data_IF_646223252581
#
_entry.id   IF_646223252581
#
_cell.length_a   1.000
_cell.length_b   1.000
_cell.length_c   1.000
_cell.angle_alpha   90.00
_cell.angle_beta   90.00
_cell.angle_gamma   90.00
#
_symmetry.space_group_name_H-M   'P 1'
#
loop_
_entity.id
_entity.type
_entity.pdbx_description
1 polymer ?
#
# COMPACT_ATOMS: atom_id res chain seq x y z
N UNK A 69 -37.76 0.59 27.48
CA UNK A 69 -38.75 1.63 27.16
C UNK A 69 -39.51 1.45 25.83
N UNK A 70 -38.83 1.13 24.69
CA UNK A 70 -39.53 1.00 23.41
C UNK A 70 -40.12 -0.40 23.18
N UNK A 71 -40.85 -0.90 24.17
CA UNK A 71 -41.50 -2.20 24.03
C UNK A 71 -42.87 -2.06 23.38
N UNK A 72 -43.75 -1.27 24.00
CA UNK A 72 -45.09 -1.04 23.46
C UNK A 72 -45.07 0.12 22.46
N UNK A 73 -44.18 -0.01 21.48
CA UNK A 73 -43.97 1.01 20.47
C UNK A 73 -44.70 0.71 19.16
N UNK A 74 -44.77 -0.55 18.77
CA UNK A 74 -45.40 -0.89 17.50
C UNK A 74 -44.56 -0.45 16.32
N UNK A 75 -45.03 0.57 15.61
CA UNK A 75 -44.32 1.08 14.44
C UNK A 75 -43.28 2.10 14.89
N UNK A 76 -42.67 2.79 13.92
CA UNK A 76 -41.58 3.71 14.18
C UNK A 76 -41.99 5.16 13.94
N UNK A 77 -43.23 5.49 14.30
CA UNK A 77 -43.78 6.85 14.32
C UNK A 77 -43.98 7.40 12.91
N UNK A 78 -44.97 8.26 12.70
CA UNK A 78 -45.20 8.83 11.37
C UNK A 78 -44.19 9.90 11.00
N UNK A 79 -44.44 10.59 9.89
CA UNK A 79 -43.56 11.67 9.47
C UNK A 79 -43.65 12.84 10.45
N UNK A 80 -42.53 13.53 10.63
CA UNK A 80 -42.48 14.74 11.43
C UNK A 80 -41.84 15.85 10.60
N UNK A 81 -41.55 16.97 11.26
CA UNK A 81 -40.68 18.02 10.72
C UNK A 81 -41.11 18.48 9.33
N UNK A 82 -42.42 18.46 9.08
CA UNK A 82 -42.92 18.78 7.74
C UNK A 82 -42.60 20.22 7.35
N UNK A 83 -42.79 21.17 8.27
CA UNK A 83 -42.74 22.58 7.89
C UNK A 83 -41.31 23.05 7.65
N UNK A 84 -40.39 22.70 8.55
CA UNK A 84 -39.02 23.19 8.44
C UNK A 84 -38.32 22.64 7.20
N UNK A 85 -38.50 21.35 6.92
CA UNK A 85 -37.79 20.60 5.89
C UNK A 85 -36.33 20.43 6.30
N UNK A 86 -35.87 19.19 6.29
CA UNK A 86 -34.49 18.82 6.58
C UNK A 86 -34.22 17.62 5.68
N UNK A 87 -33.07 16.97 5.85
CA UNK A 87 -32.64 15.82 5.05
C UNK A 87 -32.35 16.17 3.59
N UNK A 88 -31.32 16.96 3.31
CA UNK A 88 -30.66 16.85 2.01
C UNK A 88 -30.20 15.42 1.78
N UNK A 89 -29.92 15.09 0.52
CA UNK A 89 -29.71 13.69 0.15
C UNK A 89 -28.50 13.07 0.84
N UNK A 90 -27.35 13.76 0.80
CA UNK A 90 -26.09 13.19 1.28
C UNK A 90 -25.84 11.83 0.64
N UNK A 91 -25.97 11.79 -0.69
CA UNK A 91 -26.21 10.52 -1.37
C UNK A 91 -24.99 9.60 -1.34
N UNK A 92 -23.79 10.15 -1.38
CA UNK A 92 -22.59 9.34 -1.52
C UNK A 92 -21.59 9.66 -0.42
N UNK A 93 -20.95 8.62 0.11
CA UNK A 93 -19.79 8.77 0.97
C UNK A 93 -18.74 7.76 0.54
N UNK A 94 -17.47 8.17 0.59
CA UNK A 94 -16.42 7.46 -0.14
C UNK A 94 -16.20 6.05 0.40
N UNK A 95 -16.02 5.92 1.72
CA UNK A 95 -15.62 4.63 2.26
C UNK A 95 -16.70 3.58 2.11
N UNK A 96 -17.97 3.98 2.06
CA UNK A 96 -19.02 3.02 1.76
C UNK A 96 -18.84 2.43 0.37
N UNK A 97 -18.54 3.28 -0.61
CA UNK A 97 -18.24 2.78 -1.95
C UNK A 97 -17.02 1.88 -1.93
N UNK A 98 -16.01 2.23 -1.12
CA UNK A 98 -14.84 1.38 -1.01
C UNK A 98 -15.21 0.00 -0.49
N UNK A 99 -16.06 -0.06 0.53
CA UNK A 99 -16.48 -1.35 1.07
C UNK A 99 -17.27 -2.15 0.04
N UNK A 100 -18.20 -1.50 -0.66
CA UNK A 100 -18.98 -2.19 -1.69
C UNK A 100 -18.08 -2.79 -2.75
N UNK A 101 -17.12 -2.00 -3.25
CA UNK A 101 -16.18 -2.54 -4.23
C UNK A 101 -15.31 -3.62 -3.62
N UNK A 102 -15.01 -3.53 -2.33
CA UNK A 102 -14.17 -4.52 -1.67
C UNK A 102 -14.86 -5.88 -1.64
N UNK A 103 -16.17 -5.90 -1.42
CA UNK A 103 -16.85 -7.18 -1.27
C UNK A 103 -16.76 -8.04 -2.53
N UNK A 104 -16.51 -7.43 -3.69
CA UNK A 104 -16.44 -8.17 -4.95
C UNK A 104 -15.10 -8.08 -5.64
N UNK A 105 -14.14 -7.32 -5.12
CA UNK A 105 -12.91 -7.05 -5.85
C UNK A 105 -12.10 -8.31 -6.10
N UNK A 106 -11.97 -9.18 -5.10
CA UNK A 106 -11.14 -10.37 -5.28
C UNK A 106 -11.71 -11.30 -6.34
N UNK A 107 -13.03 -11.52 -6.34
CA UNK A 107 -13.60 -12.47 -7.28
C UNK A 107 -13.56 -11.92 -8.70
N UNK A 108 -13.84 -10.62 -8.86
CA UNK A 108 -13.77 -10.03 -10.19
C UNK A 108 -12.34 -10.06 -10.70
N UNK A 109 -11.37 -9.80 -9.82
CA UNK A 109 -9.97 -9.90 -10.21
C UNK A 109 -9.64 -11.32 -10.66
N UNK A 110 -10.05 -12.31 -9.86
CA UNK A 110 -9.79 -13.70 -10.21
C UNK A 110 -10.32 -14.01 -11.60
N UNK A 111 -11.59 -13.70 -11.85
CA UNK A 111 -12.19 -14.12 -13.11
C UNK A 111 -11.56 -13.36 -14.28
N UNK A 112 -11.44 -12.03 -14.17
CA UNK A 112 -11.02 -11.29 -15.35
C UNK A 112 -9.55 -11.51 -15.66
N UNK A 113 -8.73 -11.88 -14.67
CA UNK A 113 -7.40 -12.33 -15.06
C UNK A 113 -7.40 -13.81 -15.43
N UNK A 114 -8.47 -14.54 -15.12
CA UNK A 114 -8.58 -15.91 -15.59
C UNK A 114 -8.79 -15.95 -17.09
N UNK A 115 -9.60 -15.03 -17.64
CA UNK A 115 -9.67 -15.03 -19.10
C UNK A 115 -8.37 -14.56 -19.75
N UNK A 116 -7.46 -13.96 -19.00
CA UNK A 116 -6.18 -13.53 -19.56
C UNK A 116 -5.15 -14.64 -19.59
N UNK A 117 -5.42 -15.78 -18.95
CA UNK A 117 -4.53 -16.91 -18.96
C UNK A 117 -3.65 -17.05 -17.73
N UNK A 118 -3.49 -16.00 -16.94
CA UNK A 118 -2.70 -16.08 -15.72
C UNK A 118 -3.52 -16.77 -14.64
N UNK A 119 -2.86 -17.59 -13.83
CA UNK A 119 -3.53 -18.45 -12.86
C UNK A 119 -3.37 -17.90 -11.45
N UNK A 120 -4.38 -18.15 -10.63
CA UNK A 120 -4.37 -17.73 -9.24
C UNK A 120 -5.17 -18.78 -8.48
N UNK A 121 -4.87 -18.98 -7.21
CA UNK A 121 -5.64 -20.00 -6.50
C UNK A 121 -7.04 -19.46 -6.21
N UNK A 122 -7.89 -20.33 -5.67
CA UNK A 122 -9.32 -20.02 -5.55
C UNK A 122 -9.49 -18.79 -4.67
N UNK A 123 -10.46 -17.91 -4.94
CA UNK A 123 -10.63 -16.74 -4.07
C UNK A 123 -11.18 -17.11 -2.70
N UNK A 124 -10.27 -17.49 -1.80
CA UNK A 124 -10.65 -17.79 -0.43
C UNK A 124 -11.35 -16.59 0.20
N UNK A 125 -12.49 -16.79 0.86
CA UNK A 125 -13.17 -15.66 1.49
C UNK A 125 -12.32 -15.02 2.57
N UNK A 126 -12.50 -13.72 2.74
CA UNK A 126 -11.69 -12.92 3.65
C UNK A 126 -12.58 -12.30 4.72
N UNK A 127 -12.03 -12.13 5.92
CA UNK A 127 -12.79 -11.50 6.99
C UNK A 127 -12.75 -9.98 6.84
N UNK A 128 -13.54 -9.30 7.68
CA UNK A 128 -13.66 -7.86 7.57
C UNK A 128 -12.31 -7.17 7.69
N UNK A 129 -11.52 -7.55 8.70
CA UNK A 129 -10.18 -6.99 8.82
C UNK A 129 -9.32 -7.37 7.63
N UNK A 130 -9.43 -8.62 7.18
CA UNK A 130 -8.72 -9.03 5.97
C UNK A 130 -9.16 -8.19 4.79
N UNK A 131 -10.46 -7.91 4.70
CA UNK A 131 -10.98 -7.08 3.61
C UNK A 131 -10.41 -5.67 3.68
N UNK A 132 -10.31 -5.11 4.89
CA UNK A 132 -9.78 -3.76 5.04
C UNK A 132 -8.31 -3.71 4.67
N UNK A 133 -7.54 -4.72 5.08
CA UNK A 133 -6.14 -4.78 4.67
C UNK A 133 -6.01 -4.93 3.16
N UNK A 134 -6.89 -5.74 2.55
CA UNK A 134 -6.92 -5.83 1.09
C UNK A 134 -7.17 -4.47 0.46
N UNK A 135 -8.14 -3.73 1.00
CA UNK A 135 -8.46 -2.41 0.47
C UNK A 135 -7.28 -1.45 0.61
N UNK A 136 -6.62 -1.48 1.76
CA UNK A 136 -5.44 -0.64 1.95
C UNK A 136 -4.34 -1.01 0.97
N UNK A 137 -4.17 -2.31 0.73
CA UNK A 137 -3.16 -2.76 -0.23
C UNK A 137 -3.48 -2.27 -1.63
N UNK A 138 -4.75 -2.31 -2.02
CA UNK A 138 -5.12 -1.90 -3.37
C UNK A 138 -5.34 -0.40 -3.50
N UNK A 139 -5.56 0.31 -2.40
CA UNK A 139 -5.82 1.75 -2.44
C UNK A 139 -4.74 2.56 -1.74
N UNK A 140 -4.41 2.22 -0.50
CA UNK A 140 -3.42 3.00 0.23
C UNK A 140 -2.05 2.96 -0.42
N UNK A 141 -1.68 1.80 -0.98
CA UNK A 141 -0.41 1.71 -1.69
C UNK A 141 -0.39 2.61 -2.91
N UNK A 142 -1.50 2.65 -3.65
CA UNK A 142 -1.57 3.50 -4.84
C UNK A 142 -1.46 4.97 -4.47
N UNK A 143 -2.13 5.38 -3.39
CA UNK A 143 -2.09 6.79 -2.99
C UNK A 143 -0.83 7.14 -2.22
N UNK A 144 -0.17 6.16 -1.60
CA UNK A 144 1.04 6.40 -0.80
C UNK A 144 2.15 5.50 -1.33
N UNK A 145 3.05 6.07 -2.13
CA UNK A 145 4.18 5.32 -2.67
C UNK A 145 5.31 6.32 -2.95
N UNK A 146 6.27 6.39 -2.04
CA UNK A 146 7.41 7.30 -2.15
C UNK A 146 8.69 6.59 -1.74
N UNK A 147 8.85 5.35 -2.18
CA UNK A 147 10.03 4.58 -1.81
C UNK A 147 11.34 5.16 -2.33
N UNK A 148 11.51 5.49 -3.62
CA UNK A 148 12.83 5.93 -4.08
C UNK A 148 13.07 7.43 -3.92
N UNK A 149 14.12 7.78 -3.17
CA UNK A 149 14.52 9.15 -2.88
C UNK A 149 15.62 9.15 -1.82
N UNK A 150 15.24 8.83 -0.58
CA UNK A 150 16.20 8.82 0.52
C UNK A 150 17.28 7.77 0.29
N UNK A 151 16.92 6.65 -0.34
CA UNK A 151 17.91 5.60 -0.59
C UNK A 151 19.02 6.09 -1.52
N UNK A 152 18.65 6.72 -2.63
CA UNK A 152 19.68 7.24 -3.54
C UNK A 152 20.42 8.41 -2.91
N UNK A 153 19.73 9.24 -2.12
CA UNK A 153 20.41 10.33 -1.43
C UNK A 153 21.47 9.80 -0.48
N UNK A 154 21.16 8.72 0.24
CA UNK A 154 22.14 8.11 1.14
C UNK A 154 23.27 7.44 0.36
N UNK A 155 22.95 6.82 -0.78
CA UNK A 155 23.99 6.24 -1.61
C UNK A 155 24.91 7.30 -2.21
N UNK A 156 24.44 8.54 -2.31
CA UNK A 156 25.24 9.60 -2.92
C UNK A 156 26.53 9.82 -2.14
N UNK A 157 26.44 9.95 -0.81
CA UNK A 157 27.65 10.22 -0.04
C UNK A 157 28.54 8.98 0.06
N UNK A 158 27.95 7.78 0.04
CA UNK A 158 28.76 6.57 -0.01
C UNK A 158 29.58 6.52 -1.29
N UNK A 159 28.96 6.86 -2.43
CA UNK A 159 29.70 6.94 -3.68
C UNK A 159 30.77 8.03 -3.61
N UNK A 160 30.43 9.18 -3.03
CA UNK A 160 31.40 10.26 -2.90
C UNK A 160 32.62 9.79 -2.11
N UNK A 161 32.39 9.06 -1.02
CA UNK A 161 33.50 8.47 -0.28
C UNK A 161 34.26 7.47 -1.13
N UNK A 162 33.55 6.73 -1.99
CA UNK A 162 34.22 5.77 -2.86
C UNK A 162 35.21 6.47 -3.78
N UNK A 163 34.82 7.61 -4.36
CA UNK A 163 35.81 8.42 -5.08
C UNK A 163 36.89 8.92 -4.13
N UNK A 164 36.51 9.38 -2.94
CA UNK A 164 37.49 9.97 -2.03
C UNK A 164 38.52 8.96 -1.54
N UNK A 165 38.30 7.67 -1.75
CA UNK A 165 39.20 6.63 -1.25
C UNK A 165 40.65 6.79 -1.67
N UNK A 166 40.99 7.72 -2.57
CA UNK A 166 42.39 7.84 -2.99
C UNK A 166 43.31 8.10 -1.80
N UNK A 167 43.03 9.16 -1.04
CA UNK A 167 43.70 9.46 0.24
C UNK A 167 45.22 9.27 0.17
N UNK A 168 45.78 9.48 -1.02
CA UNK A 168 47.22 9.49 -1.27
C UNK A 168 47.86 8.12 -1.16
N UNK A 169 47.11 7.12 -0.70
CA UNK A 169 47.47 5.69 -0.69
C UNK A 169 48.95 5.50 -0.34
N UNK A 170 49.63 4.61 -1.07
CA UNK A 170 51.08 4.43 -1.06
C UNK A 170 51.49 3.72 0.22
N UNK A 171 52.80 3.53 0.42
CA UNK A 171 53.36 2.81 1.57
C UNK A 171 52.90 1.36 1.47
N UNK A 172 52.14 0.84 2.43
CA UNK A 172 51.58 -0.51 2.39
C UNK A 172 52.66 -1.57 2.57
N UNK A 173 52.31 -2.83 2.34
CA UNK A 173 53.15 -3.96 2.72
C UNK A 173 52.92 -5.12 1.75
N UNK A 174 53.71 -6.18 1.93
CA UNK A 174 53.83 -7.29 0.98
C UNK A 174 54.37 -6.76 -0.34
N UNK A 175 54.99 -5.59 -0.30
CA UNK A 175 55.59 -4.98 -1.48
C UNK A 175 56.95 -4.41 -1.10
N UNK A 176 57.98 -5.25 -1.19
CA UNK A 176 59.33 -4.85 -0.85
C UNK A 176 60.33 -5.79 -1.51
N UNK A 177 61.51 -5.26 -1.81
CA UNK A 177 62.67 -6.03 -2.25
C UNK A 177 62.50 -6.52 -3.69
N UNK A 178 63.59 -6.98 -4.30
CA UNK A 178 63.61 -7.45 -5.68
C UNK A 178 64.48 -8.69 -5.83
N UNK A 179 64.93 -9.25 -4.71
CA UNK A 179 65.91 -10.33 -4.76
C UNK A 179 65.31 -11.57 -5.40
N UNK A 180 66.11 -12.24 -6.22
CA UNK A 180 65.71 -13.46 -6.91
C UNK A 180 66.26 -14.71 -6.24
N UNK A 181 66.77 -14.60 -5.01
CA UNK A 181 67.27 -15.78 -4.31
C UNK A 181 66.11 -16.67 -3.86
N UNK A 182 64.88 -16.25 -4.14
CA UNK A 182 63.67 -17.01 -3.85
C UNK A 182 63.42 -17.15 -2.36
#
# INVERSE_FOLDING_TARGET
MADEEDPWGFDDGGEEEKAASTQAGTPAPPSKAPSVASDHKADSVVAGTPANEEAAPEEVEEIKAPPPPPEDDGYRKPVQLYRHWVRPKFLQYKYMYNYRTNYYDDVIDYIDKKQTGVAREIPRPQTWAERVLRTRNISGSDIDSYAPAKRDKQLIQTLAASIRTYNYHTKAYINQRYASVL
#
